data_IF_412186064912
#
_entry.id   IF_412186064912
#
_cell.length_a   1.000
_cell.length_b   1.000
_cell.length_c   1.000
_cell.angle_alpha   90.00
_cell.angle_beta   90.00
_cell.angle_gamma   90.00
#
_symmetry.space_group_name_H-M   'P 1'
#
loop_
_entity.id
_entity.type
_entity.pdbx_description
1 polymer ?
#
# COMPACT_ATOMS: atom_id res chain seq x y z
N UNK A 1 21.33 -4.36 -6.86
CA UNK A 1 21.29 -3.21 -6.03
C UNK A 1 21.71 -2.65 -4.74
N UNK A 2 20.32 -3.14 -3.70
CA UNK A 2 20.23 -3.22 -2.36
C UNK A 2 20.97 -4.17 -1.66
N UNK A 3 21.04 -5.15 -2.34
CA UNK A 3 22.66 -6.36 -1.82
C UNK A 3 23.84 -5.62 -2.04
N UNK A 4 23.90 -4.63 -2.96
CA UNK A 4 25.82 -4.10 -3.38
C UNK A 4 25.66 -3.01 -1.76
N UNK A 5 24.46 -2.22 -2.00
CA UNK A 5 24.65 -0.96 -0.65
C UNK A 5 25.04 -1.64 0.68
N UNK A 6 23.88 -2.95 0.78
CA UNK A 6 24.40 -3.43 2.18
C UNK A 6 25.46 -3.99 2.37
N UNK A 7 26.22 -4.88 1.62
CA UNK A 7 27.73 -4.99 1.44
C UNK A 7 28.60 -4.23 1.90
N UNK A 8 28.05 -2.84 1.00
CA UNK A 8 28.75 -1.78 1.26
C UNK A 8 29.16 -0.68 2.46
N UNK A 9 27.87 -1.17 3.30
CA UNK A 9 27.91 0.09 4.30
C UNK A 9 27.31 -0.36 5.64
N UNK A 10 27.09 -2.01 5.50
CA UNK A 10 26.38 -3.05 6.49
C UNK A 10 25.26 -2.93 6.55
N UNK A 11 24.75 -4.18 6.78
CA UNK A 11 23.21 -5.16 6.74
C UNK A 11 22.21 -4.49 7.62
N UNK A 12 22.75 -3.58 8.63
CA UNK A 12 22.12 -2.94 10.04
C UNK A 12 21.82 -1.62 9.76
N UNK A 13 22.75 -0.91 8.21
CA UNK A 13 22.61 0.61 8.04
C UNK A 13 21.90 0.95 6.94
N UNK A 14 21.56 -0.12 6.40
CA UNK A 14 20.58 -0.23 5.15
C UNK A 14 18.49 -1.05 5.18
N UNK A 15 18.13 -0.16 5.15
CA UNK A 15 16.77 -0.34 5.28
C UNK A 15 15.85 -0.07 4.07
N UNK A 16 14.79 -0.92 3.58
CA UNK A 16 13.84 -0.45 2.63
C UNK A 16 12.88 0.90 3.38
N UNK A 17 11.78 1.28 3.05
CA UNK A 17 11.06 2.36 3.39
C UNK A 17 9.68 1.70 3.88
N UNK A 18 9.08 2.03 4.42
CA UNK A 18 7.45 1.48 4.64
C UNK A 18 6.61 2.01 3.74
N UNK A 19 5.60 1.72 3.25
CA UNK A 19 4.59 2.59 2.80
C UNK A 19 2.88 2.22 3.17
N UNK A 20 1.84 2.31 3.23
CA UNK A 20 0.81 2.06 3.87
C UNK A 20 0.13 2.04 2.64
N UNK A 21 -0.82 1.02 2.69
CA UNK A 21 -1.97 0.48 1.80
C UNK A 21 -3.03 1.24 2.11
N UNK A 22 -3.95 2.01 1.50
CA UNK A 22 -4.57 2.09 1.93
C UNK A 22 -6.14 1.61 1.37
N UNK A 23 -7.23 2.06 2.13
CA UNK A 23 -8.74 1.61 1.91
C UNK A 23 -9.39 2.14 0.66
N UNK A 24 -9.01 1.96 -1.02
CA UNK A 24 -9.21 3.02 -1.77
C UNK A 24 -11.03 2.62 -2.40
N UNK A 25 -11.87 3.14 -3.24
CA UNK A 25 -13.29 3.16 -3.11
C UNK A 25 -13.47 1.45 -3.59
N UNK A 26 -13.23 1.03 -4.63
CA UNK A 26 -13.01 -0.15 -5.11
C UNK A 26 -12.98 -1.77 -3.79
N UNK A 27 -11.56 -1.35 -2.94
CA UNK A 27 -11.38 -2.14 -2.29
C UNK A 27 -11.89 -2.09 -0.79
N UNK A 28 -12.67 -0.98 -0.49
CA UNK A 28 -13.74 -0.83 0.96
C UNK A 28 -14.61 -1.27 0.86
N UNK A 29 -15.35 -1.53 -0.66
CA UNK A 29 -16.54 -2.42 -1.15
C UNK A 29 -16.25 -3.83 -0.54
N UNK A 30 -15.22 -3.89 -1.20
CA UNK A 30 -14.66 -5.65 -1.14
C UNK A 30 -15.13 -6.01 0.83
N UNK A 31 -14.05 -5.67 1.00
CA UNK A 31 -13.78 -5.49 2.05
C UNK A 31 -15.46 -5.33 3.57
N UNK A 32 -15.85 -4.06 3.18
CA UNK A 32 -16.89 -4.17 4.28
C UNK A 32 -18.23 -5.32 3.69
N UNK A 33 -17.98 -5.41 2.46
CA UNK A 33 -19.24 -6.77 1.84
C UNK A 33 -18.44 -7.89 2.25
N UNK A 34 -17.36 -8.17 2.88
CA UNK A 34 -17.35 -9.69 3.03
C UNK A 34 -17.25 -9.31 4.77
N UNK A 35 -17.04 -8.33 5.20
CA UNK A 35 -17.11 -8.12 6.76
C UNK A 35 -18.96 -8.47 7.12
N UNK A 36 -19.38 -7.68 6.20
CA UNK A 36 -21.11 -7.88 6.59
C UNK A 36 -21.88 -9.48 5.59
N UNK A 37 -21.15 -10.40 4.97
CA UNK A 37 -21.55 -11.25 5.02
C UNK A 37 -22.36 -11.18 3.62
N UNK A 38 -22.19 -10.45 3.03
CA UNK A 38 -22.64 -9.97 1.31
C UNK A 38 -21.88 -11.39 0.67
N UNK A 39 -22.82 -11.99 0.01
CA UNK A 39 -22.35 -12.51 -1.32
C UNK A 39 -21.41 -11.93 -2.02
N UNK A 40 -19.92 -12.62 -2.38
CA UNK A 40 -18.68 -11.97 -3.35
C UNK A 40 -19.13 -11.46 -4.56
N UNK A 41 -19.89 -12.31 -4.97
CA UNK A 41 -20.67 -12.57 -6.74
C UNK A 41 -20.81 -10.75 -6.45
N UNK A 42 -21.82 -10.46 -5.54
CA UNK A 42 -23.11 -8.73 -5.30
C UNK A 42 -21.66 -8.21 -5.36
N UNK A 43 -20.92 -8.30 -4.21
CA UNK A 43 -19.75 -7.32 -3.79
C UNK A 43 -19.26 -6.85 -4.92
N UNK A 44 -18.40 -8.10 -5.61
CA UNK A 44 -17.69 -7.66 -6.54
C UNK A 44 -18.27 -6.77 -8.13
N UNK A 45 -19.98 -7.62 -8.14
CA UNK A 45 -20.39 -6.71 -9.07
C UNK A 45 -20.10 -5.43 -8.83
N UNK A 46 -20.49 -4.75 -7.45
CA UNK A 46 -20.73 -2.99 -6.88
C UNK A 46 -19.44 -2.73 -6.97
N UNK A 47 -18.47 -3.47 -6.68
CA UNK A 47 -16.95 -2.81 -6.34
C UNK A 47 -16.32 -2.60 -7.99
N UNK A 48 -17.15 -3.50 -9.08
CA UNK A 48 -16.25 -3.16 -10.63
C UNK A 48 -17.24 -1.81 -11.06
N UNK A 49 -18.38 -1.32 -10.78
CA UNK A 49 -19.03 -0.27 -11.35
C UNK A 49 -18.21 1.39 -10.89
N UNK A 50 -17.27 1.10 -9.67
CA UNK A 50 -16.58 2.12 -9.55
C UNK A 50 -15.42 2.40 -10.57
N UNK A 51 -15.57 3.85 -11.35
CA UNK A 51 -14.57 3.58 -12.57
C UNK A 51 -12.85 3.79 -12.27
N UNK A 52 -12.18 3.20 -12.93
CA UNK A 52 -10.34 2.84 -12.78
C UNK A 52 -10.11 4.13 -12.80
N UNK A 53 -10.01 5.51 -12.39
CA UNK A 53 -9.86 6.45 -12.36
C UNK A 53 -8.79 6.91 -11.07
N UNK A 54 -7.57 7.56 -11.38
CA UNK A 54 -6.87 7.85 -10.06
C UNK A 54 -7.32 9.21 -8.93
N UNK A 55 -7.39 8.58 -8.47
CA UNK A 55 -7.96 9.27 -6.86
C UNK A 55 -9.61 9.40 -6.48
N UNK A 56 -10.08 8.11 -7.18
CA UNK A 56 -11.80 7.93 -7.46
C UNK A 56 -12.00 7.88 -5.73
N UNK A 57 -13.06 8.41 -5.38
CA UNK A 57 -13.35 8.10 -4.18
C UNK A 57 -14.87 8.18 -4.07
N UNK A 58 -15.15 6.77 -3.29
CA UNK A 58 -16.47 6.34 -3.33
C UNK A 58 -17.94 7.37 -3.42
N UNK A 59 -17.90 8.66 -3.26
CA UNK A 59 -18.90 9.78 -3.40
C UNK A 59 -18.72 10.22 -4.99
N UNK A 60 -18.24 10.55 -5.66
CA UNK A 60 -17.07 10.87 -6.86
C UNK A 60 -17.82 10.01 -8.08
N UNK A 61 -18.04 8.38 -7.25
CA UNK A 61 -18.36 7.02 -8.34
C UNK A 61 -19.34 7.26 -8.12
N UNK A 62 -20.78 7.28 -7.03
CA UNK A 62 -22.02 7.42 -6.70
C UNK A 62 -22.69 8.40 -7.39
N UNK A 63 -22.11 9.49 -7.58
CA UNK A 63 -22.35 10.95 -8.32
C UNK A 63 -22.26 10.63 -10.27
N UNK A 64 -21.41 9.68 -10.16
CA UNK A 64 -20.88 9.43 -11.66
C UNK A 64 -21.89 7.92 -12.55
N UNK A 65 -22.42 6.88 -11.36
CA UNK A 65 -22.57 6.00 -11.70
C UNK A 65 -24.03 5.85 -11.38
N UNK A 66 -25.09 5.75 -12.15
CA UNK A 66 -26.29 5.85 -11.33
C UNK A 66 -26.84 4.26 -10.44
N UNK A 67 -26.33 3.95 -11.14
CA UNK A 67 -26.39 1.87 -10.94
C UNK A 67 -25.94 1.91 -9.28
N UNK A 68 -24.84 2.91 -8.96
CA UNK A 68 -24.38 3.05 -7.56
C UNK A 68 -24.96 3.90 -6.57
N UNK A 69 -25.60 4.89 -7.57
CA UNK A 69 -26.43 5.79 -6.59
C UNK A 69 -27.79 5.25 -6.22
N UNK A 70 -28.36 3.79 -7.16
CA UNK A 70 -29.66 2.96 -7.10
C UNK A 70 -29.29 2.07 -5.86
N UNK A 71 -27.76 1.65 -5.11
CA UNK A 71 -27.53 0.20 -4.59
C UNK A 71 -27.30 1.40 -3.28
N UNK A 72 -27.33 2.76 -3.23
CA UNK A 72 -27.08 3.34 -1.76
C UNK A 72 -29.03 3.49 -1.21
N UNK A 73 -29.61 3.31 -2.34
CA UNK A 73 -31.02 2.96 -1.80
C UNK A 73 -31.79 1.71 -1.56
N UNK A 74 -30.82 0.58 -2.00
CA UNK A 74 -31.35 -0.61 -1.81
C UNK A 74 -30.92 -1.21 -0.61
N UNK A 75 -31.66 -1.53 0.61
CA UNK A 75 -31.50 -2.43 1.86
C UNK A 75 -30.50 -3.09 1.89
N UNK A 76 -30.38 -3.64 1.13
CA UNK A 76 -29.08 -4.53 0.91
C UNK A 76 -27.53 -4.24 0.83
N UNK A 77 -27.34 -2.80 0.29
CA UNK A 77 -26.29 -2.32 -0.11
C UNK A 77 -26.25 -0.93 1.04
N UNK A 78 -27.18 -0.56 1.28
CA UNK A 78 -27.26 0.99 2.01
C UNK A 78 -26.17 1.03 2.89
N UNK A 79 -26.09 0.11 3.96
CA UNK A 79 -25.32 -0.44 5.28
C UNK A 79 -23.64 -0.57 4.62
N UNK A 80 -23.57 -1.44 3.39
CA UNK A 80 -22.29 -1.56 2.81
C UNK A 80 -21.75 -0.35 2.47
N UNK A 81 -22.57 0.47 1.77
CA UNK A 81 -21.87 1.98 1.34
C UNK A 81 -22.15 2.74 2.05
N UNK A 82 -22.58 2.62 3.42
CA UNK A 82 -22.59 3.55 4.20
C UNK A 82 -21.57 3.23 4.94
N UNK A 83 -21.12 2.28 5.51
CA UNK A 83 -19.63 1.94 6.20
C UNK A 83 -18.77 2.06 5.85
N UNK A 84 -18.51 1.53 4.20
CA UNK A 84 -17.83 1.93 2.97
C UNK A 84 -17.07 3.00 3.14
N UNK A 85 -18.26 4.63 3.03
CA UNK A 85 -17.24 6.10 3.32
C UNK A 85 -17.09 6.35 4.37
N UNK A 86 -16.95 5.34 5.52
CA UNK A 86 -16.29 6.09 6.51
C UNK A 86 -14.95 4.96 6.74
N UNK A 87 -15.04 4.42 6.36
CA UNK A 87 -13.75 3.15 6.30
C UNK A 87 -12.75 3.84 4.86
N UNK A 88 -13.54 4.10 4.03
CA UNK A 88 -12.23 4.97 2.63
C UNK A 88 -11.04 5.65 3.19
N UNK A 89 -10.24 5.53 2.23
CA UNK A 89 -9.19 6.20 2.98
C UNK A 89 -7.92 5.54 3.89
N UNK A 90 -8.52 5.00 4.77
CA UNK A 90 -8.27 4.47 5.97
C UNK A 90 -6.74 3.60 6.08
N UNK A 91 -5.94 3.29 6.58
CA UNK A 91 -4.56 3.23 6.03
C UNK A 91 -5.20 1.21 6.32
N UNK A 92 -4.99 0.06 5.91
CA UNK A 92 -5.45 -1.06 5.60
C UNK A 92 -4.21 -2.33 6.25
N UNK A 93 -3.08 -1.95 5.32
CA UNK A 93 -1.90 -2.89 6.00
C UNK A 93 -0.77 -2.21 5.70
N UNK A 94 0.51 -2.28 6.27
CA UNK A 94 2.09 -2.09 5.62
C UNK A 94 2.37 -2.81 4.65
N UNK A 95 3.17 -2.27 3.83
CA UNK A 95 3.62 -2.48 2.31
C UNK A 95 5.11 -2.06 2.25
N UNK A 96 6.02 -2.61 1.35
CA UNK A 96 7.30 -2.08 0.76
C UNK A 96 7.16 -0.80 -0.17
N UNK A 97 7.98 0.21 0.08
CA UNK A 97 8.29 0.96 -0.83
C UNK A 97 9.11 1.00 -1.66
N UNK A 98 8.31 0.38 -2.86
CA UNK A 98 9.31 -0.17 -4.05
C UNK A 98 10.48 0.28 -4.93
N UNK A 99 10.97 1.79 -4.24
CA UNK A 99 12.33 2.17 -4.51
C UNK A 99 12.88 2.80 -3.87
N UNK A 100 12.17 3.05 -2.55
CA UNK A 100 13.08 4.06 -1.50
C UNK A 100 13.91 3.04 -0.87
N UNK A 101 14.75 3.37 -0.15
CA UNK A 101 16.09 2.84 0.62
C UNK A 101 16.46 4.08 1.75
N UNK A 102 16.62 3.79 2.54
CA UNK A 102 17.80 4.57 3.75
C UNK A 102 18.96 4.00 3.86
N UNK A 103 19.98 4.78 4.65
CA UNK A 103 21.44 4.07 4.43
C UNK A 103 21.63 5.29 5.36
N UNK A 104 22.43 4.86 7.35
CA UNK A 104 22.84 5.46 8.79
C UNK A 104 24.34 5.34 8.53
N UNK A 105 24.68 6.38 8.80
CA UNK A 105 26.42 6.18 9.36
C UNK A 105 26.77 5.43 10.63
N UNK A 106 25.62 5.01 11.62
CA UNK A 106 25.32 4.07 12.50
C UNK A 106 24.06 3.32 12.52
N UNK A 107 23.69 2.02 13.02
CA UNK A 107 22.82 1.17 12.96
C UNK A 107 21.33 1.67 12.95
N UNK A 108 20.38 1.40 11.58
CA UNK A 108 19.50 2.28 11.64
C UNK A 108 18.24 2.27 13.13
N UNK A 109 18.52 1.52 14.07
CA UNK A 109 17.45 1.21 14.90
C UNK A 109 18.05 2.82 15.91
N UNK A 110 19.38 3.42 15.61
CA UNK A 110 19.49 4.39 16.85
C UNK A 110 18.68 5.92 15.79
N UNK A 111 18.32 5.38 15.07
CA UNK A 111 17.88 6.60 14.08
C UNK A 111 16.26 6.42 14.03
N UNK A 112 15.48 5.46 13.69
CA UNK A 112 14.30 5.02 13.15
C UNK A 112 13.59 3.68 13.47
N UNK A 113 12.37 3.46 14.48
CA UNK A 113 12.04 2.19 14.83
C UNK A 113 12.31 1.48 13.28
N UNK A 114 12.09 0.24 13.50
CA UNK A 114 12.09 -0.70 12.26
C UNK A 114 11.12 -2.04 12.83
N UNK A 115 10.63 -2.51 11.34
CA UNK A 115 9.60 -3.65 11.10
C UNK A 115 10.39 -4.84 10.22
N UNK A 116 10.37 -6.01 10.35
CA UNK A 116 10.74 -6.98 9.47
C UNK A 116 9.80 -7.26 8.58
N UNK A 117 10.09 -6.90 7.48
CA UNK A 117 9.37 -7.27 5.91
C UNK A 117 9.04 -8.40 5.96
N UNK A 118 7.47 -8.37 5.57
CA UNK A 118 6.30 -9.43 5.35
C UNK A 118 6.54 -9.74 3.66
N UNK A 119 7.67 -10.37 3.34
CA UNK A 119 7.72 -10.45 1.76
C UNK A 119 7.86 -11.89 1.37
N UNK A 120 6.30 -12.38 1.32
CA UNK A 120 6.05 -13.60 0.88
C UNK A 120 6.74 -14.28 -0.26
N UNK A 121 7.87 -14.69 -0.32
CA UNK A 121 8.71 -15.32 -1.75
C UNK A 121 10.52 -14.98 -2.17
N UNK A 122 11.00 -15.99 -1.34
CA UNK A 122 12.24 -16.34 -2.37
C UNK A 122 11.58 -18.29 -2.88
N UNK A 123 11.69 -18.00 -3.99
CA UNK A 123 11.35 -19.40 -4.83
C UNK A 123 11.63 -20.93 -4.04
N UNK A 124 12.40 -20.79 -2.91
CA UNK A 124 13.10 -21.81 -2.23
C UNK A 124 12.90 -21.81 -0.67
N UNK A 125 11.85 -21.16 -0.34
CA UNK A 125 12.03 -21.26 1.47
C UNK A 125 12.74 -20.68 2.29
N UNK A 126 13.58 -19.51 1.69
CA UNK A 126 14.35 -19.41 2.08
C UNK A 126 13.42 -17.74 2.49
N UNK A 127 13.26 -17.32 3.67
CA UNK A 127 12.93 -15.99 4.41
C UNK A 127 14.08 -15.35 4.35
N UNK A 128 13.98 -14.18 3.26
CA UNK A 128 14.75 -12.89 3.42
C UNK A 128 14.53 -11.96 4.17
N UNK A 129 14.70 -12.47 5.52
CA UNK A 129 14.36 -11.09 6.48
C UNK A 129 15.48 -9.88 6.05
N UNK A 130 14.18 -8.94 5.21
CA UNK A 130 14.44 -7.56 4.48
C UNK A 130 14.08 -6.91 6.26
N UNK A 131 14.41 -5.86 6.07
CA UNK A 131 14.20 -5.01 7.19
C UNK A 131 13.44 -3.55 6.69
N UNK A 132 12.66 -3.09 7.22
CA UNK A 132 11.69 -1.78 6.85
C UNK A 132 11.80 -0.68 7.55
N UNK A 133 11.77 0.70 7.45
CA UNK A 133 11.60 1.61 8.34
C UNK A 133 10.07 1.47 9.41
N UNK A 134 9.68 2.18 10.01
CA UNK A 134 8.32 2.23 10.41
C UNK A 134 7.79 3.23 10.02
N UNK A 135 8.64 4.27 9.81
CA UNK A 135 8.55 5.57 9.40
C UNK A 135 8.32 5.45 7.37
N UNK A 136 7.21 6.05 6.91
CA UNK A 136 7.41 6.09 5.79
C UNK A 136 8.25 7.58 5.02
N UNK A 137 7.99 7.53 3.70
CA UNK A 137 8.75 8.59 2.96
C UNK A 137 9.01 9.79 3.92
N UNK A 138 7.92 10.45 3.83
CA UNK A 138 7.96 11.58 4.37
C UNK A 138 8.58 12.13 6.18
N UNK A 139 8.08 10.89 6.34
CA UNK A 139 8.44 11.11 8.17
C UNK A 139 9.92 10.91 8.11
N UNK A 140 10.60 9.93 7.27
CA UNK A 140 12.09 9.18 7.22
C UNK A 140 12.29 10.83 6.86
N UNK A 141 12.11 11.35 5.74
CA UNK A 141 12.60 12.46 5.61
C UNK A 141 12.89 13.87 6.06
N UNK A 142 11.70 14.34 7.31
CA UNK A 142 11.56 15.00 8.05
C UNK A 142 12.44 14.71 9.34
N UNK A 143 12.70 12.95 9.66
CA UNK A 143 13.56 13.49 10.69
C UNK A 143 15.06 13.12 10.15
N UNK A 144 15.32 13.69 8.80
CA UNK A 144 17.16 14.43 8.39
C UNK A 144 17.66 13.32 7.95
N UNK A 145 16.72 11.57 7.88
CA UNK A 145 17.47 10.25 7.05
C UNK A 145 17.56 10.98 5.54
N UNK A 146 18.68 10.48 4.72
CA UNK A 146 19.02 10.59 3.41
C UNK A 146 18.09 9.20 2.99
N UNK A 147 17.23 9.12 1.99
CA UNK A 147 16.43 8.52 1.22
C UNK A 147 17.31 8.43 -0.05
N UNK A 148 17.64 7.14 -0.48
CA UNK A 148 17.56 6.79 -2.16
C UNK A 148 16.37 5.83 -2.61
N UNK A 149 16.15 6.41 -3.95
CA UNK A 149 15.08 5.98 -4.28
C UNK A 149 15.86 4.91 -5.78
N UNK A 150 15.82 3.80 -5.74
CA UNK A 150 16.02 3.03 -7.11
C UNK A 150 14.77 2.41 -7.84
N UNK A 151 14.94 3.20 -8.68
CA UNK A 151 13.73 3.02 -10.06
C UNK A 151 14.28 2.26 -10.93
N UNK A 152 13.11 1.51 -11.28
CA UNK A 152 13.79 0.34 -12.44
C UNK A 152 12.86 0.79 -13.83
N UNK A 153 13.21 1.82 -13.90
CA UNK A 153 12.84 2.14 -15.46
C UNK A 153 13.39 1.50 -16.27
N UNK A 154 12.21 0.68 -17.31
CA UNK A 154 12.98 0.04 -18.23
C UNK A 154 13.70 0.90 -19.34
N UNK A 155 13.28 2.43 -19.84
CA UNK A 155 13.56 3.25 -20.67
C UNK A 155 15.54 2.98 -20.67
N UNK A 156 16.02 3.19 -19.32
CA UNK A 156 17.44 3.39 -19.34
C UNK A 156 18.08 1.90 -19.63
N UNK A 157 17.20 0.83 -19.76
CA UNK A 157 17.46 -0.65 -19.88
C UNK A 157 17.10 -1.02 -21.76
N UNK A 158 16.97 -0.13 -22.04
CA UNK A 158 16.95 -0.05 -23.59
C UNK A 158 17.53 0.90 -24.75
N UNK A 159 17.88 2.07 -23.74
CA UNK A 159 19.37 2.85 -24.00
C UNK A 159 20.27 1.94 -24.19
N UNK A 160 20.85 1.27 -23.84
CA UNK A 160 21.54 0.16 -23.10
C UNK A 160 22.28 -0.97 -23.98
#
# INVERSE_FOLDING_TARGET
>A
VIEYVARRYGQDHVAQIITFGTMKARAVIRDVGRALDIPLREVDRLAKLVPPQLNMTLDKAVQMVPELAAAEKDPAFERLLRNARKLEGLVRHASTHAAGIVITPEPLQRYVPLQASITRGEKNGQEKRAVMTQYEMNAVQKIGLLKMDFLGLRNLSIIK
#
